data_IF_091110411626
#
_entry.id   IF_091110411626
#
_cell.length_a   1.000
_cell.length_b   1.000
_cell.length_c   1.000
_cell.angle_alpha   90.00
_cell.angle_beta   90.00
_cell.angle_gamma   90.00
#
_symmetry.space_group_name_H-M   'P 1'
#
loop_
_entity.id
_entity.type
_entity.pdbx_description
1 polymer ?
#
# COMPACT_ATOMS: atom_id res chain seq x y z
N UNK A 1 -15.84 8.68 -28.57
CA UNK A 1 -16.43 8.05 -27.24
C UNK A 1 -16.99 6.66 -27.36
N UNK A 2 -15.85 5.99 -26.61
CA UNK A 2 -16.06 4.61 -26.84
C UNK A 2 -16.81 3.30 -25.27
N UNK A 3 -17.71 2.56 -25.90
CA UNK A 3 -18.55 2.07 -24.87
C UNK A 3 -18.35 0.46 -24.94
N UNK A 4 -18.65 0.23 -24.16
CA UNK A 4 -18.97 -1.54 -23.72
C UNK A 4 -19.14 -2.01 -22.64
N UNK A 5 -20.14 -2.93 -22.76
CA UNK A 5 -20.81 -3.84 -22.04
C UNK A 5 -20.04 -4.76 -21.66
N UNK A 6 -19.76 -5.60 -20.42
CA UNK A 6 -18.87 -6.67 -19.95
C UNK A 6 -19.73 -7.72 -19.46
N UNK A 7 -20.28 -8.08 -19.74
CA UNK A 7 -20.70 -9.83 -19.04
C UNK A 7 -20.52 -10.89 -18.92
N UNK A 8 -18.82 -10.87 -19.28
CA UNK A 8 -17.94 -11.72 -19.61
C UNK A 8 -16.74 -11.73 -19.32
N UNK A 9 -15.78 -12.80 -18.79
CA UNK A 9 -14.52 -12.32 -18.82
C UNK A 9 -14.25 -11.74 -20.30
N UNK A 10 -13.28 -10.54 -19.70
CA UNK A 10 -12.79 -10.12 -21.35
C UNK A 10 -11.73 -9.20 -21.15
N UNK A 11 -10.87 -9.07 -21.83
CA UNK A 11 -9.66 -8.25 -22.02
C UNK A 11 -9.90 -7.08 -23.19
N UNK A 12 -9.45 -5.67 -22.66
CA UNK A 12 -9.88 -4.62 -23.39
C UNK A 12 -8.25 -3.72 -23.49
N UNK A 13 -8.42 -3.28 -24.57
CA UNK A 13 -7.06 -2.53 -24.57
C UNK A 13 -7.55 -1.24 -25.33
N UNK A 14 -6.66 0.26 -24.53
CA UNK A 14 -7.30 1.76 -25.11
C UNK A 14 -6.25 2.25 -25.84
N UNK A 15 -6.10 2.57 -26.77
CA UNK A 15 -5.19 3.24 -27.83
C UNK A 15 -5.16 4.52 -27.42
N UNK A 16 -6.22 5.07 -27.09
CA UNK A 16 -6.45 6.50 -26.82
C UNK A 16 -5.76 6.57 -25.31
N UNK A 17 -5.05 7.80 -25.12
CA UNK A 17 -4.54 8.11 -24.01
C UNK A 17 -5.33 8.19 -22.74
N UNK A 18 -5.17 7.03 -21.59
CA UNK A 18 -5.42 7.50 -20.07
C UNK A 18 -5.21 8.16 -19.35
N UNK A 19 -5.22 9.42 -19.07
CA UNK A 19 -4.80 10.35 -17.77
C UNK A 19 -5.93 10.19 -16.89
N UNK A 20 -6.94 9.94 -16.67
CA UNK A 20 -7.65 9.51 -15.24
C UNK A 20 -8.21 8.19 -15.64
N UNK A 21 -8.49 7.34 -14.33
CA UNK A 21 -9.11 6.33 -14.36
C UNK A 21 -10.36 6.38 -13.23
N UNK A 22 -11.41 6.59 -13.51
CA UNK A 22 -12.79 6.37 -12.59
C UNK A 22 -13.26 4.29 -12.86
N UNK A 23 -13.02 3.52 -10.92
CA UNK A 23 -13.48 2.28 -11.43
C UNK A 23 -14.83 2.49 -9.91
N UNK A 24 -15.50 2.25 -10.05
CA UNK A 24 -16.69 1.60 -9.18
C UNK A 24 -17.34 0.07 -9.00
N UNK A 25 -16.81 -0.79 -7.81
CA UNK A 25 -17.16 -2.04 -8.23
C UNK A 25 -18.13 -2.25 -6.62
N UNK A 26 -18.54 -3.30 -6.96
CA UNK A 26 -19.50 -4.00 -5.75
C UNK A 26 -19.26 -5.58 -5.31
N UNK A 27 -18.81 -6.27 -4.65
CA UNK A 27 -17.59 -7.43 -4.33
C UNK A 27 -16.77 -7.65 -5.55
N UNK A 28 -16.10 -8.28 -4.54
CA UNK A 28 -14.72 -9.10 -5.77
C UNK A 28 -13.21 -8.28 -5.34
N UNK A 29 -12.81 -7.88 -6.04
CA UNK A 29 -11.41 -6.91 -6.56
C UNK A 29 -11.00 -6.30 -7.69
N UNK A 30 -10.62 -5.36 -7.00
CA UNK A 30 -10.07 -4.12 -8.08
C UNK A 30 -8.23 -4.17 -8.11
N UNK A 31 -7.55 -4.69 -8.94
CA UNK A 31 -6.48 -4.17 -8.45
C UNK A 31 -6.08 -2.93 -9.79
N UNK A 32 -5.23 -2.23 -9.84
CA UNK A 32 -4.78 -1.12 -10.16
C UNK A 32 -3.00 -0.88 -10.37
N UNK A 33 -2.52 -1.17 -11.49
CA UNK A 33 -0.81 -0.92 -11.41
C UNK A 33 -0.77 -0.03 -12.46
N UNK A 34 0.91 0.90 -11.80
CA UNK A 34 0.87 1.55 -12.76
C UNK A 34 1.87 1.09 -13.89
N UNK A 35 2.27 1.78 -15.28
CA UNK A 35 2.99 1.34 -15.86
C UNK A 35 3.87 2.62 -16.87
N UNK A 36 5.45 2.43 -17.09
CA UNK A 36 5.62 3.39 -17.49
C UNK A 36 5.82 3.86 -19.30
N UNK A 37 4.95 3.23 -19.69
CA UNK A 37 5.13 3.07 -20.96
C UNK A 37 3.93 2.23 -21.21
N UNK A 38 3.36 2.51 -22.04
CA UNK A 38 2.04 1.59 -23.20
C UNK A 38 0.60 2.44 -23.22
N UNK A 39 -0.50 1.61 -23.62
CA UNK A 39 -1.77 2.00 -23.38
C UNK A 39 -2.08 1.35 -22.31
N UNK A 40 -3.58 1.95 -21.88
CA UNK A 40 -3.88 0.71 -20.54
C UNK A 40 -4.67 0.14 -21.15
N UNK A 41 -4.81 -1.14 -20.24
CA UNK A 41 -5.39 -2.47 -20.17
C UNK A 41 -6.30 -2.44 -18.97
N UNK A 42 -7.45 -3.75 -19.40
CA UNK A 42 -8.56 -3.68 -18.52
C UNK A 42 -8.59 -5.44 -18.77
N UNK A 43 -8.57 -5.88 -17.78
CA UNK A 43 -8.89 -7.54 -17.71
C UNK A 43 -9.61 -7.48 -16.61
N UNK A 44 -11.03 -7.69 -17.29
CA UNK A 44 -12.25 -9.03 -16.68
C UNK A 44 -11.82 -10.31 -16.25
N UNK A 45 -11.39 -10.59 -15.34
CA UNK A 45 -11.25 -12.27 -14.94
C UNK A 45 -12.49 -13.10 -14.68
N UNK A 46 -13.27 -12.65 -14.05
CA UNK A 46 -14.55 -13.41 -13.32
C UNK A 46 -15.48 -12.24 -12.70
N UNK A 47 -16.76 -12.49 -13.08
CA UNK A 47 -17.82 -11.64 -13.18
C UNK A 47 -19.14 -12.21 -13.07
N UNK A 48 -19.98 -11.89 -12.12
CA UNK A 48 -21.20 -12.89 -11.79
C UNK A 48 -22.06 -11.52 -11.25
N UNK A 49 -23.33 -11.62 -12.01
CA UNK A 49 -24.57 -10.52 -12.07
C UNK A 49 -24.55 -9.60 -12.99
N UNK A 50 -24.97 -8.52 -12.55
CA UNK A 50 -25.01 -7.32 -13.81
C UNK A 50 -23.49 -7.12 -14.70
N UNK A 51 -23.88 -6.61 -15.93
CA UNK A 51 -22.44 -6.29 -16.85
C UNK A 51 -22.07 -5.10 -16.05
N UNK A 52 -20.11 -5.00 -15.90
CA UNK A 52 -19.50 -3.77 -16.02
C UNK A 52 -19.73 -2.98 -17.29
N UNK A 53 -20.06 -1.93 -17.20
CA UNK A 53 -20.25 -0.63 -18.04
C UNK A 53 -19.24 0.22 -18.26
N UNK A 54 -17.86 0.26 -19.12
CA UNK A 54 -16.76 0.37 -19.59
C UNK A 54 -16.73 1.15 -20.39
N UNK A 55 -16.14 3.03 -20.08
CA UNK A 55 -16.54 3.71 -21.42
C UNK A 55 -15.07 4.42 -21.30
N UNK A 56 -14.70 5.07 -22.45
CA UNK A 56 -13.70 5.93 -22.58
C UNK A 56 -14.13 7.13 -23.60
N UNK A 57 -13.57 8.34 -23.03
CA UNK A 57 -14.35 9.80 -22.96
C UNK A 57 -12.74 10.74 -21.98
N UNK A 58 -12.67 11.73 -23.24
CA UNK A 58 -11.39 12.57 -23.24
C UNK A 58 -10.66 12.10 -22.42
N UNK A 59 -9.86 10.79 -22.63
CA UNK A 59 -8.66 10.58 -21.82
C UNK A 59 -9.01 10.31 -20.08
N UNK A 60 -10.20 10.07 -19.86
CA UNK A 60 -11.12 9.29 -18.83
C UNK A 60 -11.55 7.75 -19.05
N UNK A 61 -10.80 6.89 -18.71
CA UNK A 61 -11.27 5.54 -18.52
C UNK A 61 -12.06 5.40 -17.20
N UNK A 62 -13.60 5.26 -17.18
CA UNK A 62 -14.26 4.49 -16.25
C UNK A 62 -15.28 3.28 -16.35
N UNK A 63 -15.06 2.43 -15.46
CA UNK A 63 -15.39 0.80 -15.18
C UNK A 63 -16.14 1.06 -14.11
N UNK A 64 -17.83 0.82 -14.10
CA UNK A 64 -18.55 0.96 -13.06
C UNK A 64 -19.38 0.24 -13.56
N UNK A 65 -20.06 -0.35 -12.52
CA UNK A 65 -21.77 -0.63 -12.76
C UNK A 65 -22.83 0.33 -13.07
N UNK A 66 -23.85 -0.03 -14.00
CA UNK A 66 -24.58 1.34 -14.56
C UNK A 66 -25.16 1.92 -13.63
N UNK A 67 -25.56 1.58 -12.20
CA UNK A 67 -26.20 2.04 -11.32
C UNK A 67 -25.70 3.12 -10.29
N UNK A 68 -24.37 3.09 -10.62
CA UNK A 68 -23.44 3.88 -9.63
C UNK A 68 -22.70 5.00 -10.28
N UNK A 69 -23.63 6.03 -9.96
CA UNK A 69 -23.45 7.37 -10.19
C UNK A 69 -22.87 8.30 -9.07
N UNK A 70 -22.13 8.97 -9.33
CA UNK A 70 -21.09 9.40 -7.79
C UNK A 70 -21.82 10.09 -6.76
N UNK A 71 -23.02 10.20 -7.18
CA UNK A 71 -23.86 11.08 -6.32
C UNK A 71 -24.84 10.45 -4.98
N UNK A 72 -25.42 8.89 -5.59
CA UNK A 72 -25.95 8.27 -4.98
C UNK A 72 -25.52 7.39 -3.98
N UNK A 73 -23.73 6.89 -3.41
CA UNK A 73 -23.44 6.34 -2.81
C UNK A 73 -23.28 6.63 -1.53
N UNK A 74 -24.30 7.17 -0.82
CA UNK A 74 -25.01 6.84 0.40
C UNK A 74 -26.15 6.60 0.70
N UNK A 75 -26.86 6.49 -1.13
CA UNK A 75 -28.09 5.53 -1.08
C UNK A 75 -28.09 3.92 -1.30
N UNK A 76 -26.76 3.44 -1.26
CA UNK A 76 -25.96 2.00 -1.20
C UNK A 76 -26.44 0.87 -0.53
N UNK A 77 -27.17 1.65 0.81
CA UNK A 77 -27.58 0.34 1.84
C UNK A 77 -28.60 -0.05 1.48
N UNK A 78 -29.65 0.33 0.29
CA UNK A 78 -31.11 -0.85 0.12
C UNK A 78 -30.05 -1.19 -1.25
N UNK A 79 -29.24 -2.41 -1.28
CA UNK A 79 -29.51 -3.47 -2.05
C UNK A 79 -29.98 -4.48 -1.88
N UNK A 80 -31.28 -5.02 -1.90
CA UNK A 80 -32.15 -6.03 -2.43
C UNK A 80 -31.42 -6.52 -3.48
N UNK A 81 -30.79 -7.85 -3.58
CA UNK A 81 -31.07 -8.78 -4.33
C UNK A 81 -30.16 -8.59 -5.79
N UNK A 82 -29.00 -8.44 -5.90
CA UNK A 82 -28.45 -9.18 -6.99
C UNK A 82 -26.93 -9.52 -6.29
N UNK A 83 -26.68 -11.04 -6.63
CA UNK A 83 -24.78 -11.42 -6.18
C UNK A 83 -24.38 -11.01 -7.53
N UNK A 84 -23.52 -9.45 -7.02
CA UNK A 84 -22.76 -9.14 -7.90
C UNK A 84 -21.50 -9.00 -7.44
N UNK A 85 -20.45 -9.76 -8.11
CA UNK A 85 -19.11 -9.67 -8.21
C UNK A 85 -18.12 -9.33 -9.31
N UNK A 86 -17.07 -9.05 -9.06
CA UNK A 86 -16.34 -8.60 -10.18
C UNK A 86 -14.94 -8.60 -9.62
N UNK A 87 -13.81 -9.62 -10.39
CA UNK A 87 -12.67 -9.42 -10.64
C UNK A 87 -11.85 -8.61 -11.94
N UNK A 88 -11.52 -7.25 -11.21
CA UNK A 88 -11.09 -6.89 -12.34
C UNK A 88 -9.35 -5.85 -11.91
N UNK A 89 -8.57 -6.20 -13.61
CA UNK A 89 -7.37 -5.69 -13.11
C UNK A 89 -6.87 -4.49 -14.26
N UNK A 90 -6.73 -3.86 -13.92
CA UNK A 90 -6.26 -2.29 -14.49
C UNK A 90 -4.52 -2.21 -14.98
N UNK A 91 -3.88 -2.23 -15.90
CA UNK A 91 -2.90 -1.49 -16.28
C UNK A 91 -2.89 -0.08 -16.66
N UNK A 92 -2.31 0.91 -16.09
CA UNK A 92 -2.69 2.58 -16.59
C UNK A 92 -0.95 2.71 -16.44
N UNK A 93 -1.11 4.15 -17.56
CA UNK A 93 -0.03 5.12 -17.20
C UNK A 93 0.64 5.46 -16.15
N UNK A 94 1.88 5.79 -15.55
CA UNK A 94 1.79 6.08 -14.17
C UNK A 94 1.28 6.88 -13.50
N UNK A 95 1.48 8.38 -14.57
CA UNK A 95 0.65 9.55 -13.96
C UNK A 95 -0.53 10.00 -14.14
N UNK A 96 -1.21 8.79 -14.25
CA UNK A 96 -2.95 8.46 -14.30
C UNK A 96 -3.32 8.87 -13.02
N UNK A 97 -4.87 9.36 -13.02
CA UNK A 97 -5.17 9.92 -11.60
C UNK A 97 -6.26 8.95 -11.68
N UNK A 98 -6.14 8.02 -10.05
CA UNK A 98 -6.81 6.91 -10.27
C UNK A 98 -7.91 7.24 -8.74
N UNK A 99 -9.08 7.35 -9.15
CA UNK A 99 -9.82 7.16 -8.21
C UNK A 99 -10.95 5.60 -8.29
N UNK A 100 -11.00 5.09 -7.37
CA UNK A 100 -11.75 3.57 -6.55
C UNK A 100 -12.48 4.00 -5.44
N UNK A 101 -13.55 3.66 -5.80
CA UNK A 101 -14.85 3.06 -4.91
C UNK A 101 -15.06 1.93 -5.06
N UNK A 102 -14.80 1.28 -3.49
CA UNK A 102 -15.21 0.06 -3.25
C UNK A 102 -16.31 -0.60 -2.15
N UNK A 103 -17.06 -1.71 -2.35
CA UNK A 103 -18.01 -1.61 -1.96
C UNK A 103 -17.83 -3.25 -1.30
N UNK A 104 -17.55 -3.65 -0.35
CA UNK A 104 -17.55 -5.23 0.01
C UNK A 104 -16.46 -5.86 -0.92
N UNK A 105 -15.31 -4.87 -1.51
CA UNK A 105 -14.41 -5.13 -2.34
C UNK A 105 -12.87 -4.98 -1.83
N UNK A 106 -11.82 -5.85 -2.44
CA UNK A 106 -10.73 -5.58 -1.88
C UNK A 106 -10.29 -4.82 -3.53
N UNK A 107 -9.18 -3.76 -3.51
CA UNK A 107 -8.76 -2.93 -3.97
C UNK A 107 -7.32 -2.82 -3.40
N UNK A 108 -6.60 -2.97 -4.48
CA UNK A 108 -5.07 -3.27 -4.58
C UNK A 108 -4.64 -1.85 -5.59
N UNK A 109 -3.74 -0.76 -5.37
CA UNK A 109 -3.27 0.47 -6.18
C UNK A 109 -1.47 0.26 -5.87
N UNK A 110 -1.26 0.28 -7.31
CA UNK A 110 0.64 0.11 -7.20
C UNK A 110 1.04 0.73 -8.44
N UNK A 111 2.23 1.56 -7.71
CA UNK A 111 2.92 2.27 -8.76
C UNK A 111 2.60 3.42 -9.46
N UNK A 112 1.61 4.42 -8.95
CA UNK A 112 1.14 5.56 -9.58
C UNK A 112 1.65 6.85 -8.84
N UNK A 113 2.12 7.51 -9.97
CA UNK A 113 2.51 9.18 -9.64
C UNK A 113 1.54 10.09 -9.75
N UNK A 114 0.20 9.68 -10.19
CA UNK A 114 -0.86 10.43 -10.59
C UNK A 114 -1.41 10.30 -8.59
N UNK A 115 -2.41 11.84 -9.07
CA UNK A 115 -3.07 11.52 -7.41
C UNK A 115 -4.44 10.56 -7.21
N UNK A 116 -4.14 10.01 -6.05
CA UNK A 116 -4.98 9.06 -6.20
C UNK A 116 -6.06 8.99 -4.85
N UNK A 117 -7.29 8.66 -4.88
CA UNK A 117 -8.43 8.80 -4.28
C UNK A 117 -8.90 7.20 -4.00
N UNK A 118 -9.18 6.77 -2.85
CA UNK A 118 -10.03 5.06 -2.70
C UNK A 118 -10.72 5.61 -1.52
N UNK A 119 -12.52 5.08 -2.14
CA UNK A 119 -13.16 5.08 -1.21
C UNK A 119 -13.72 3.99 -0.90
N UNK A 120 -13.61 3.06 0.36
CA UNK A 120 -14.08 2.00 0.88
C UNK A 120 -14.91 2.41 1.48
N UNK A 121 -15.63 0.94 1.86
CA UNK A 121 -16.76 0.95 2.89
C UNK A 121 -16.35 -0.69 3.74
N UNK A 122 -16.07 -1.56 3.24
CA UNK A 122 -16.43 -2.95 4.23
C UNK A 122 -15.17 -3.77 3.43
N UNK A 123 -14.38 -3.49 2.18
CA UNK A 123 -13.23 -4.11 1.22
C UNK A 123 -11.89 -3.61 1.73
N UNK A 124 -10.87 -4.62 2.04
CA UNK A 124 -9.38 -3.96 2.68
C UNK A 124 -8.73 -3.26 1.18
N UNK A 125 -8.01 -2.14 1.46
CA UNK A 125 -7.00 -1.16 0.85
C UNK A 125 -5.78 -1.86 0.74
N UNK A 126 -4.97 -1.76 -0.13
CA UNK A 126 -4.01 -1.82 -0.43
C UNK A 126 -3.25 -1.01 -1.58
N UNK A 127 -2.21 0.04 -0.74
CA UNK A 127 -1.82 1.42 -1.71
C UNK A 127 -0.58 0.91 -1.48
N UNK A 128 0.55 0.17 -2.53
CA UNK A 128 2.09 0.28 -2.94
C UNK A 128 2.71 1.33 -3.85
N UNK A 129 3.70 2.09 -3.05
CA UNK A 129 4.56 3.07 -4.05
C UNK A 129 3.85 3.79 -4.70
N UNK A 130 3.35 4.57 -4.42
CA UNK A 130 2.63 5.64 -4.49
C UNK A 130 2.88 7.29 -4.57
N UNK A 131 3.57 7.72 -5.27
CA UNK A 131 4.16 8.92 -5.11
C UNK A 131 3.91 10.27 -5.19
N UNK A 132 2.66 9.85 -5.80
CA UNK A 132 1.33 11.48 -6.12
C UNK A 132 0.94 11.38 -4.89
N UNK A 133 -0.07 12.69 -4.48
CA UNK A 133 -1.05 13.03 -3.12
C UNK A 133 -2.05 11.62 -3.51
N UNK A 134 -2.06 11.11 -1.94
CA UNK A 134 -3.01 9.81 -1.82
C UNK A 134 -4.31 10.35 -0.74
N UNK A 135 -5.53 10.24 -1.17
CA UNK A 135 -6.18 10.05 -0.15
C UNK A 135 -7.28 9.14 -0.15
N UNK A 136 -7.10 8.53 1.12
CA UNK A 136 -8.36 7.20 1.70
C UNK A 136 -9.45 7.40 2.78
N UNK A 137 -10.28 7.00 2.17
CA UNK A 137 -11.97 7.10 3.00
C UNK A 137 -12.07 5.90 3.45
N UNK A 138 -12.03 5.06 4.11
CA UNK A 138 -13.06 3.59 4.66
C UNK A 138 -13.39 3.74 6.13
N UNK A 139 -14.43 3.32 5.87
CA UNK A 139 -15.43 2.54 7.09
C UNK A 139 -15.04 1.23 7.54
N UNK A 140 -15.36 0.29 7.46
CA UNK A 140 -15.08 -0.87 8.27
C UNK A 140 -13.68 -1.86 7.63
N UNK A 141 -13.64 -1.38 6.15
CA UNK A 141 -12.07 -1.67 5.81
C UNK A 141 -10.84 -1.50 5.85
N UNK A 142 -9.80 -2.54 6.35
CA UNK A 142 -8.51 -1.95 6.63
C UNK A 142 -8.18 -1.06 5.40
N UNK A 143 -7.17 -0.56 5.88
CA UNK A 143 -6.10 0.31 4.66
C UNK A 143 -4.70 0.11 5.17
N UNK A 144 -3.79 -0.49 4.14
CA UNK A 144 -2.58 -0.66 4.40
C UNK A 144 -1.59 0.14 3.31
N UNK A 145 -1.17 0.96 3.90
CA UNK A 145 -0.15 1.88 2.89
C UNK A 145 1.51 1.83 2.78
N UNK A 146 1.85 1.20 1.95
CA UNK A 146 3.68 0.62 1.91
C UNK A 146 4.42 1.87 1.03
N UNK A 147 4.96 2.39 1.15
CA UNK A 147 6.26 3.69 0.36
C UNK A 147 5.90 4.26 -0.46
N UNK A 148 5.00 4.76 0.61
CA UNK A 148 4.15 6.16 0.25
C UNK A 148 5.05 7.46 0.27
N UNK A 149 5.15 8.09 -1.02
CA UNK A 149 6.14 9.22 -0.96
C UNK A 149 5.34 10.86 -0.93
N UNK A 150 3.90 10.80 -1.66
CA UNK A 150 3.51 12.26 -1.47
C UNK A 150 3.13 12.63 -0.54
N UNK A 151 1.73 12.99 -0.63
CA UNK A 151 0.74 13.68 0.38
C UNK A 151 0.01 12.35 1.23
N UNK A 152 -0.24 12.11 2.32
CA UNK A 152 -1.19 11.32 2.55
C UNK A 152 -2.18 11.54 3.68
N UNK A 153 -3.36 11.46 3.17
CA UNK A 153 -4.91 11.63 3.71
C UNK A 153 -5.45 10.35 4.61
N UNK A 154 -5.77 9.53 4.95
CA UNK A 154 -5.99 8.36 5.85
C UNK A 154 -7.34 8.47 6.68
N UNK A 155 -8.73 8.21 6.54
CA UNK A 155 -9.67 8.53 7.21
C UNK A 155 -10.17 6.92 7.48
N UNK A 156 -10.35 6.56 9.00
CA UNK A 156 -11.19 5.42 8.50
C UNK A 156 -12.54 5.80 9.99
N UNK A 157 -13.10 4.92 10.16
CA UNK A 157 -14.63 4.75 11.26
C UNK A 157 -13.57 4.05 12.15
N UNK A 158 -13.66 2.50 11.87
CA UNK A 158 -13.62 1.26 12.30
C UNK A 158 -12.82 0.60 12.16
N UNK A 159 -11.64 0.69 10.78
CA UNK A 159 -11.35 -0.52 10.40
C UNK A 159 -9.65 0.23 10.66
N UNK A 160 -8.70 -0.70 10.75
CA UNK A 160 -7.69 -0.41 10.87
C UNK A 160 -6.30 0.13 9.83
N UNK A 161 -5.78 1.54 10.29
CA UNK A 161 -5.05 2.08 9.33
C UNK A 161 -3.37 1.77 9.50
N UNK A 162 -2.95 1.23 8.77
CA UNK A 162 -1.52 0.67 8.54
C UNK A 162 -0.44 1.68 7.46
N UNK A 163 0.49 2.89 8.06
CA UNK A 163 1.21 2.89 7.10
C UNK A 163 3.01 2.32 7.71
N UNK A 164 3.54 1.61 6.34
CA UNK A 164 5.14 1.48 6.38
C UNK A 164 5.82 1.61 5.34
N UNK A 165 6.64 2.46 5.66
CA UNK A 165 8.29 2.92 4.86
C UNK A 165 7.55 4.31 3.78
N UNK A 166 6.65 5.14 4.98
CA UNK A 166 6.17 6.59 4.29
C UNK A 166 7.44 7.58 4.52
N UNK A 167 8.04 8.08 3.75
CA UNK A 167 8.95 9.21 3.40
C UNK A 167 7.84 10.58 2.89
N UNK A 168 6.81 10.53 2.92
CA UNK A 168 5.70 11.13 3.08
C UNK A 168 5.96 12.75 3.61
N UNK A 169 5.94 14.37 3.10
CA UNK A 169 6.37 15.15 3.55
C UNK A 169 4.98 15.31 4.63
N UNK A 170 4.20 15.07 4.03
CA UNK A 170 2.55 15.11 5.25
C UNK A 170 1.96 14.07 5.47
N UNK A 171 1.74 13.70 6.02
CA UNK A 171 1.14 12.53 6.73
C UNK A 171 -0.32 12.76 7.90
N UNK A 172 -1.35 12.99 7.59
CA UNK A 172 -2.68 13.13 8.33
C UNK A 172 -3.51 11.66 8.04
N UNK A 173 -3.60 11.34 9.49
CA UNK A 173 -4.58 9.94 9.68
C UNK A 173 -5.58 10.23 11.05
N UNK A 174 -7.05 10.14 10.36
CA UNK A 174 -8.31 10.20 11.42
C UNK A 174 -8.85 8.77 11.87
N UNK A 175 -9.53 8.58 12.53
CA UNK A 175 -9.58 7.73 13.18
C UNK A 175 -10.74 7.72 14.07
N UNK A 176 -11.91 6.83 14.26
CA UNK A 176 -12.73 6.60 15.58
C UNK A 176 -12.12 5.75 16.24
N UNK A 177 -12.24 4.33 15.90
CA UNK A 177 -12.18 3.42 16.52
C UNK A 177 -10.95 2.41 16.08
N UNK A 178 -10.72 2.40 14.87
CA UNK A 178 -9.65 1.49 14.63
C UNK A 178 -8.11 1.81 14.77
N UNK A 179 -7.54 0.69 15.35
CA UNK A 179 -5.95 1.03 15.66
C UNK A 179 -5.29 1.77 14.37
N UNK A 180 -4.39 2.71 14.59
CA UNK A 180 -3.53 3.45 13.60
C UNK A 180 -2.23 2.83 13.96
N UNK A 181 -1.60 2.23 13.18
CA UNK A 181 0.22 1.77 13.18
C UNK A 181 0.99 2.84 11.92
N UNK A 182 2.03 3.41 12.39
CA UNK A 182 2.58 4.06 11.47
C UNK A 182 4.31 4.29 11.89
N UNK A 183 4.75 3.46 10.63
CA UNK A 183 6.29 2.91 10.78
C UNK A 183 6.60 3.84 9.82
N UNK A 184 7.70 5.14 9.72
CA UNK A 184 8.12 6.22 9.17
C UNK A 184 9.37 5.82 9.19
N UNK A 185 9.67 6.01 7.38
CA UNK A 185 11.28 6.62 7.22
C UNK A 185 11.27 7.72 6.66
N UNK A 186 11.71 8.84 7.47
CA UNK A 186 11.23 10.67 6.76
C UNK A 186 12.81 10.53 5.74
N UNK A 187 13.46 9.70 5.65
CA UNK A 187 14.92 9.59 4.15
C UNK A 187 15.45 11.25 4.91
N UNK A 188 15.31 11.28 6.54
CA UNK A 188 16.32 12.51 6.43
C UNK A 188 15.45 13.86 6.51
N UNK A 189 14.02 13.89 5.69
CA UNK A 189 13.71 15.04 5.76
C UNK A 189 12.74 15.59 6.73
N UNK A 190 12.37 16.55 7.35
CA UNK A 190 11.24 17.17 7.97
C UNK A 190 9.78 17.18 7.49
N UNK A 191 9.46 15.71 8.32
CA UNK A 191 7.53 15.61 7.86
C UNK A 191 6.60 15.99 8.81
N UNK A 192 5.67 16.60 8.69
CA UNK A 192 4.56 17.21 9.26
C UNK A 192 3.04 15.87 9.49
N UNK A 193 3.17 15.15 10.60
CA UNK A 193 2.91 14.07 11.01
C UNK A 193 1.46 14.87 12.12
N UNK A 194 0.37 14.19 11.15
CA UNK A 194 -0.93 14.50 12.63
C UNK A 194 -2.00 13.00 12.41
N UNK A 195 -1.99 12.37 13.52
CA UNK A 195 -2.59 11.21 13.69
C UNK A 195 -3.73 11.99 14.87
N UNK A 196 -5.44 11.49 14.52
CA UNK A 196 -6.04 11.63 15.51
C UNK A 196 -7.02 10.43 15.72
N UNK A 197 -7.15 10.15 16.70
CA UNK A 197 -8.10 8.76 17.02
C UNK A 197 -9.07 9.44 18.66
N UNK A 198 -10.54 8.62 18.41
CA UNK A 198 -10.85 9.16 19.62
C UNK A 198 -10.74 7.56 20.74
N UNK A 199 -11.22 6.43 20.04
CA UNK A 199 -10.69 5.29 21.20
C UNK A 199 -10.22 4.03 20.36
N UNK A 200 -8.94 4.56 19.41
CA UNK A 200 -8.27 3.55 18.82
C UNK A 200 -6.85 3.40 19.24
N UNK A 201 -5.88 3.07 19.27
CA UNK A 201 -4.61 2.59 19.66
C UNK A 201 -3.80 3.47 18.54
N UNK A 202 -2.82 3.52 19.01
CA UNK A 202 -1.92 4.66 17.96
C UNK A 202 -0.18 4.49 18.59
N UNK A 203 -0.10 3.98 17.40
CA UNK A 203 1.41 3.26 17.74
C UNK A 203 2.41 3.74 16.76
N UNK A 204 2.74 4.51 16.52
CA UNK A 204 4.06 5.35 15.94
C UNK A 204 5.69 5.03 16.21
N UNK A 205 6.29 4.46 15.19
CA UNK A 205 7.63 4.13 15.37
C UNK A 205 8.22 4.69 14.22
N UNK A 206 9.46 5.36 14.78
CA UNK A 206 10.28 6.84 14.16
C UNK A 206 12.00 5.70 14.24
N UNK A 207 12.46 6.53 13.06
CA UNK A 207 14.17 6.03 13.49
C UNK A 207 14.55 7.11 14.57
N UNK A 208 15.63 6.09 14.69
CA UNK A 208 16.60 6.37 15.43
C UNK A 208 17.90 6.61 14.63
N UNK A 209 18.74 8.53 14.98
CA UNK A 209 18.12 9.42 15.33
C UNK A 209 16.80 9.91 15.03
N UNK A 210 15.94 10.48 15.71
CA UNK A 210 14.76 11.51 15.05
C UNK A 210 15.28 12.50 14.88
N UNK A 211 14.42 13.27 14.06
CA UNK A 211 13.85 15.29 14.48
C UNK A 211 12.65 15.23 13.83
N UNK A 212 12.07 15.75 15.18
CA UNK A 212 10.96 16.24 15.38
C UNK A 212 10.67 17.14 16.97
N UNK A 213 9.46 18.03 16.33
CA UNK A 213 8.79 18.82 17.57
C UNK A 213 7.61 17.72 17.95
N UNK A 214 7.59 16.94 19.08
CA UNK A 214 6.61 15.73 19.79
C UNK A 214 5.49 16.41 20.22
N UNK A 215 4.07 15.95 20.01
CA UNK A 215 2.93 16.57 20.98
C UNK A 215 2.48 15.52 21.10
N UNK A 216 1.97 14.41 21.88
CA UNK A 216 1.27 13.15 22.33
C UNK A 216 0.33 13.45 23.41
N UNK A 217 -1.01 13.45 22.77
CA UNK A 217 -1.53 13.93 23.98
C UNK A 217 -3.47 12.88 23.73
N UNK A 218 -3.50 12.00 25.18
CA UNK A 218 -4.39 11.31 25.28
C UNK A 218 -5.57 11.77 26.43
N UNK A 219 -6.37 11.61 26.85
CA UNK A 219 -7.21 12.15 27.60
C UNK A 219 -7.52 11.21 29.37
N UNK A 220 -7.75 9.67 28.98
CA UNK A 220 -7.91 9.10 29.69
C UNK A 220 -6.83 7.93 29.74
N UNK A 221 -6.70 7.22 28.22
CA UNK A 221 -5.72 6.41 28.03
C UNK A 221 -4.01 5.97 28.13
N UNK A 222 -3.39 5.48 28.38
CA UNK A 222 -1.96 4.91 28.85
C UNK A 222 -1.29 5.68 27.58
N UNK A 223 -0.17 6.69 27.74
CA UNK A 223 0.85 6.63 26.81
C UNK A 223 2.31 6.72 27.07
N UNK A 224 2.94 5.96 26.37
CA UNK A 224 4.46 4.91 25.83
C UNK A 224 5.33 5.81 25.88
N UNK A 225 6.55 6.14 25.88
CA UNK A 225 7.77 6.29 25.53
C UNK A 225 8.98 5.63 25.38
N UNK A 226 9.45 5.32 24.40
CA UNK A 226 10.58 4.89 23.99
C UNK A 226 11.86 5.57 24.15
N UNK A 227 11.39 7.29 24.39
CA UNK A 227 12.58 8.29 24.20
C UNK A 227 12.94 8.89 25.42
N UNK A 228 14.03 8.92 25.69
CA UNK A 228 14.12 9.58 27.45
C UNK A 228 14.25 10.83 27.46
N UNK A 229 14.68 11.71 26.15
CA UNK A 229 14.86 13.04 26.32
C UNK A 229 13.01 13.82 26.00
N UNK A 230 11.86 13.01 26.16
CA UNK A 230 10.67 13.03 25.94
C UNK A 230 10.24 13.09 27.24
N UNK A 231 9.83 14.43 28.09
CA UNK A 231 9.23 14.59 28.78
C UNK A 231 7.60 14.02 29.40
N UNK A 232 7.32 12.90 30.28
CA UNK A 232 6.01 12.61 30.08
C UNK A 232 5.34 13.59 31.32
N UNK A 233 4.26 14.44 31.44
CA UNK A 233 3.51 14.77 32.39
C UNK A 233 2.29 14.28 32.42
N UNK A 234 1.52 14.57 33.89
CA UNK A 234 0.47 13.61 34.21
C UNK A 234 0.66 12.58 34.97
N UNK A 235 0.08 12.70 36.28
CA UNK A 235 -0.03 11.66 37.25
C UNK A 235 -1.44 10.80 37.30
N UNK A 236 -2.37 11.89 37.19
CA UNK A 236 -3.74 11.18 36.81
C UNK A 236 -4.58 11.87 35.99
N UNK A 237 -5.12 11.41 35.25
CA UNK A 237 -6.34 12.08 34.16
C UNK A 237 -5.30 12.03 32.79
N UNK A 238 -5.51 12.87 31.98
CA UNK A 238 -5.37 12.93 30.90
C UNK A 238 -3.50 12.64 30.72
N UNK A 239 -2.67 12.44 29.81
CA UNK A 239 -1.82 12.05 29.47
C UNK A 239 -0.72 13.33 28.84
N UNK A 240 0.20 13.70 28.39
CA UNK A 240 0.96 14.20 27.53
C UNK A 240 1.94 14.10 27.61
N UNK A 241 2.72 13.82 26.62
CA UNK A 241 3.90 13.79 26.23
C UNK A 241 4.33 14.99 25.46
N UNK A 242 5.37 15.78 25.45
CA UNK A 242 6.18 16.56 24.80
C UNK A 242 7.51 16.90 25.03
N UNK A 243 8.14 17.07 23.65
CA UNK A 243 9.72 17.04 23.90
C UNK A 243 10.00 17.43 22.39
N UNK A 244 11.39 17.68 21.99
CA UNK A 244 11.90 18.09 20.65
C UNK A 244 13.03 16.40 20.53
N UNK A 245 12.84 16.13 19.55
CA UNK A 245 14.11 14.72 19.20
C UNK A 245 14.91 15.79 18.32
N UNK A 246 16.39 15.35 18.46
CA UNK A 246 16.82 16.40 17.26
C UNK A 246 17.08 17.53 17.18
N UNK A 247 17.00 18.12 16.09
CA UNK A 247 16.90 19.71 15.64
C UNK A 247 15.49 20.14 16.06
N UNK A 248 14.25 19.26 16.10
CA UNK A 248 13.02 19.39 15.75
C UNK A 248 12.38 20.16 14.13
N UNK A 249 13.44 19.93 13.25
CA UNK A 249 12.87 20.06 12.33
C UNK A 249 11.51 19.90 11.49
N UNK A 250 11.42 18.58 11.94
CA UNK A 250 9.63 18.07 11.88
C UNK A 250 8.24 17.69 12.82
N UNK A 251 7.52 17.37 12.36
CA UNK A 251 6.42 17.84 13.83
C UNK A 251 5.66 16.20 13.73
N UNK A 252 5.69 15.85 14.74
CA UNK A 252 4.99 14.51 15.25
C UNK A 252 3.47 15.25 15.97
N UNK A 253 2.32 15.23 15.81
CA UNK A 253 1.50 15.01 16.97
C UNK A 253 0.47 14.11 17.05
N UNK A 254 0.23 13.21 17.74
CA UNK A 254 -0.64 12.10 18.02
C UNK A 254 -1.71 12.22 19.47
N UNK A 255 -2.65 12.41 18.87
CA UNK A 255 -4.14 12.71 20.02
C UNK A 255 -4.98 11.07 20.09
N UNK A 256 -5.89 11.00 20.91
CA UNK A 256 -6.62 10.15 21.02
C UNK A 256 -7.54 10.97 22.33
N UNK A 257 -8.44 10.48 22.73
CA UNK A 257 -9.47 10.44 23.64
C UNK A 257 -8.74 9.13 24.67
N UNK A 258 -9.99 8.23 24.10
CA UNK A 258 -9.45 6.99 25.49
C UNK A 258 -8.63 6.16 24.87
N UNK A 259 -7.74 5.73 23.65
CA UNK A 259 -7.42 5.00 23.46
C UNK A 259 -5.57 5.29 23.98
N UNK A 260 -4.61 4.27 23.55
CA UNK A 260 -3.55 3.77 24.43
C UNK A 260 -2.64 4.52 22.96
N UNK A 261 -1.42 5.42 23.47
CA UNK A 261 -0.64 6.05 22.83
C UNK A 261 0.80 5.07 22.79
N UNK A 262 1.62 5.03 21.80
CA UNK A 262 2.78 4.23 22.38
C UNK A 262 4.11 5.17 20.84
N UNK A 263 5.09 5.61 21.52
CA UNK A 263 6.16 5.79 20.45
C UNK A 263 7.36 5.13 20.86
N UNK A 264 7.41 4.43 19.90
CA UNK A 264 8.50 3.43 19.84
C UNK A 264 9.48 3.85 18.62
N UNK A 265 10.89 3.03 19.25
CA UNK A 265 11.92 3.20 18.12
C UNK A 265 12.04 2.24 17.46
N UNK A 266 12.20 2.49 15.70
CA UNK A 266 12.65 1.80 15.10
C UNK A 266 14.25 1.42 15.05
N UNK A 267 14.37 -0.27 15.36
CA UNK A 267 15.81 -0.32 14.92
C UNK A 267 16.34 0.18 14.06
N UNK A 268 18.05 0.12 13.73
CA UNK A 268 18.87 1.18 13.11
C UNK A 268 18.55 -0.55 11.84
N UNK A 269 18.02 0.00 10.78
CA UNK A 269 18.47 -0.66 9.65
C UNK A 269 19.65 -1.48 9.67
N UNK A 270 19.88 -2.53 9.58
CA UNK A 270 21.22 -3.78 9.68
C UNK A 270 21.46 -4.07 8.10
N UNK A 271 22.04 -2.79 7.67
CA UNK A 271 22.94 -2.72 6.33
C UNK A 271 23.61 -4.24 6.18
N UNK A 272 23.31 -4.94 5.81
CA UNK A 272 24.07 -6.20 5.98
C UNK A 272 24.05 -5.98 4.11
N UNK A 273 25.43 -5.52 3.85
CA UNK A 273 25.88 -5.93 2.55
C UNK A 273 25.74 -7.58 2.36
N UNK A 274 25.36 -8.19 1.15
CA UNK A 274 25.40 -9.68 0.98
C UNK A 274 27.08 -9.67 1.00
N UNK A 275 28.19 -9.73 1.78
CA UNK A 275 29.30 -9.93 0.42
C UNK A 275 29.25 -11.41 -0.15
N UNK A 276 29.15 -10.70 -1.55
CA UNK A 276 29.72 -11.47 -2.55
C UNK A 276 30.67 -12.14 -2.51
N UNK A 277 31.68 -12.31 -1.37
CA UNK A 277 32.76 -13.11 -1.43
C UNK A 277 33.23 -14.12 -1.72
N UNK A 278 32.63 -14.82 -2.61
CA UNK A 278 32.94 -16.11 -3.00
C UNK A 278 34.79 -16.05 -2.79
N UNK A 279 35.12 -16.94 -2.13
CA UNK A 279 36.81 -17.15 -2.13
C UNK A 279 37.10 -17.23 -3.38
N UNK A 280 37.65 -16.84 -4.25
CA UNK A 280 38.84 -17.09 -5.37
C UNK A 280 39.83 -17.35 -4.36
N UNK A 281 40.24 -18.48 -4.53
CA UNK A 281 41.94 -18.80 -4.17
C UNK A 281 41.62 -20.24 -3.13
N UNK A 282 41.49 -21.32 -3.22
CA UNK A 282 41.98 -22.63 -3.03
C UNK A 282 42.60 -23.58 -4.38
N UNK A 283 43.60 -23.01 -5.29
CA UNK A 283 44.01 -24.37 -5.50
C UNK A 283 45.50 -24.57 -4.83
N UNK A 284 45.95 -25.16 -4.49
CA UNK A 284 47.19 -25.82 -4.85
C UNK A 284 47.07 -26.80 -5.74
N UNK A 285 48.38 -26.67 -6.92
CA UNK A 285 48.60 -27.87 -8.08
C UNK A 285 50.04 -28.85 -7.16
N UNK A 286 49.84 -29.83 -7.43
CA UNK A 286 50.03 -31.09 -6.50
C UNK A 286 51.42 -31.08 -7.05
N UNK A 287 51.70 -32.79 -6.46
CA UNK A 287 53.19 -33.51 -7.15
C UNK A 287 52.96 -34.69 -6.48
N UNK A 288 52.86 -35.66 -7.86
CA UNK A 288 53.71 -37.19 -8.26
C UNK A 288 53.39 -38.26 -6.85
N UNK A 289 52.87 -39.61 -7.53
CA UNK A 289 53.05 -40.99 -7.20
C UNK A 289 51.97 -41.46 -7.07
N UNK A 290 52.16 -41.96 -8.46
CA UNK A 290 52.42 -43.88 -8.77
C UNK A 290 51.14 -44.57 -7.81
N UNK A 291 50.41 -45.57 -8.81
CA UNK A 291 50.44 -46.69 -9.29
C UNK A 291 49.52 -47.64 -9.80
N UNK A 292 49.27 -47.73 -10.80
CA UNK A 292 48.87 -49.68 -11.00
C UNK A 292 47.37 -49.43 -10.95
N UNK A 293 46.62 -49.46 -12.28
CA UNK A 293 46.65 -50.89 -12.85
C UNK A 293 45.26 -50.85 -13.86
N UNK A 294 46.04 -51.13 -15.13
CA UNK A 294 45.41 -51.79 -16.42
C UNK A 294 43.83 -51.90 -16.69
N UNK A 295 43.45 -51.00 -17.88
CA UNK A 295 42.96 -51.37 -19.13
C UNK A 295 42.20 -52.41 -19.78
N UNK A 296 41.26 -52.66 -20.76
CA UNK A 296 40.57 -51.82 -21.61
C UNK A 296 39.74 -52.01 -22.30
N UNK A 297 38.48 -51.69 -22.81
CA UNK A 297 37.63 -52.28 -24.12
C UNK A 297 36.52 -50.81 -24.51
N UNK A 298 37.14 -49.99 -25.40
CA UNK A 298 36.25 -49.80 -26.96
C UNK A 298 34.83 -50.22 -26.72
N UNK A 299 33.81 -49.38 -27.66
CA UNK A 299 34.32 -48.33 -28.42
C UNK A 299 32.97 -47.32 -29.12
N UNK A 300 33.59 -46.39 -30.06
CA UNK A 300 33.34 -45.20 -30.05
C UNK A 300 31.63 -45.27 -31.32
N UNK A 301 31.03 -45.04 -31.32
CA UNK A 301 29.78 -44.45 -32.06
C UNK A 301 29.04 -45.20 -33.05
N UNK A 302 27.74 -45.17 -33.03
CA UNK A 302 26.61 -44.63 -34.85
C UNK A 302 25.31 -45.33 -34.89
N UNK A 303 24.60 -44.04 -34.99
CA UNK A 303 23.75 -44.04 -35.62
C UNK A 303 22.26 -45.07 -36.19
N UNK A 304 20.92 -44.81 -36.10
CA UNK A 304 19.95 -44.71 -36.92
C UNK A 304 19.12 -45.83 -36.90
N UNK A 305 17.90 -45.85 -37.13
CA UNK A 305 16.76 -46.70 -37.45
C UNK A 305 16.28 -47.99 -37.24
N UNK A 306 14.95 -48.63 -37.00
CA UNK A 306 14.16 -47.82 -36.77
C UNK A 306 12.83 -49.07 -37.47
N UNK A 307 12.05 -49.23 -36.38
CA UNK A 307 10.44 -49.92 -36.68
C UNK A 307 9.67 -50.02 -35.34
#
# INVERSE_FOLDING_TARGET
>A
MSEWSVAEPKKLTFDEPVTALHVRVASGTVNVVGVDEGSAHLEVTSIEGAPLTVTQKNGTLTVAYEDLVWKDFLKWLDLKGWRRSAVISLAVPVGTRVEVGVVSATAMISGIDGRTVVKGVSGDTTLVGLSGPVRADTVSGNVEAQALTGDLRLNSVSGDLTVIDGSSPSVRVDSVSGSLIVDLDPAGRASDISLTSISGEIAVRLPHPADAEVSVDSASGPVSSAFEDLRVRGQWGAKKITGRLGAGNGRLKATTVSGSIALLRRPPAEDEPWDDAVPKDAVPGGVSGADSATSPDSGGPTHQKGL
#
